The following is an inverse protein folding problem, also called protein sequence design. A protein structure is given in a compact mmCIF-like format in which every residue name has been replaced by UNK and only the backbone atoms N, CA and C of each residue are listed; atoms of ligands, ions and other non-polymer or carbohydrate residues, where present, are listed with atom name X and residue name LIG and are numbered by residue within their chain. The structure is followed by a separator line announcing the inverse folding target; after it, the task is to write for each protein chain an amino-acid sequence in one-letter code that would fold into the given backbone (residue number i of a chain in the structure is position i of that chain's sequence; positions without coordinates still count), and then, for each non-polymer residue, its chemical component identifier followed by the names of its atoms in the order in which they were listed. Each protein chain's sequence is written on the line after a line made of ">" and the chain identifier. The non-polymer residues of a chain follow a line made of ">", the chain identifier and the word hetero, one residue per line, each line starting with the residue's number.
data_IF_145066090932
#
_entry.id   IF_145066090932
#
_cell.length_a   1.000
_cell.length_b   1.000
_cell.length_c   1.000
_cell.angle_alpha   90.00
_cell.angle_beta   90.00
_cell.angle_gamma   90.00
#
_symmetry.space_group_name_H-M   'P 1'
#
loop_
_entity.id
_entity.type
_entity.pdbx_description
1 polymer ?
#
# COMPACT_ATOMS: atom_id res chain seq x y z
N UNK A 1 -11.50 4.58 15.45
CA UNK A 1 -10.55 3.89 15.98
C UNK A 1 -9.33 4.41 15.72
N UNK A 2 -8.55 4.33 16.71
CA UNK A 2 -7.09 4.38 16.71
C UNK A 2 -6.22 4.49 15.61
N UNK A 3 -4.91 5.12 14.81
CA UNK A 3 -4.60 5.18 13.80
C UNK A 3 -3.18 3.81 13.95
N UNK A 4 -2.76 3.57 12.99
CA UNK A 4 -1.67 2.03 12.98
C UNK A 4 -0.32 3.38 12.06
N UNK A 5 0.06 3.45 13.17
CA UNK A 5 1.19 4.05 12.56
C UNK A 5 2.31 3.14 11.95
N UNK A 6 3.25 3.14 10.79
CA UNK A 6 4.08 2.93 9.98
C UNK A 6 5.21 2.96 9.54
N UNK A 7 6.13 2.10 9.81
CA UNK A 7 7.64 2.71 9.05
C UNK A 7 7.69 1.62 7.55
N UNK A 8 7.93 2.00 7.09
CA UNK A 8 8.36 1.03 5.41
C UNK A 8 9.12 2.16 4.51
N UNK A 9 9.64 0.92 3.31
CA UNK A 9 10.55 1.34 2.20
C UNK A 9 9.69 1.71 1.20
N UNK A 10 9.18 2.55 0.35
CA UNK A 10 8.76 2.86 -1.02
C UNK A 10 9.37 3.47 -1.65
N UNK A 11 9.45 2.51 -2.82
CA UNK A 11 10.35 2.94 -4.44
C UNK A 11 11.91 3.48 -4.13
N UNK A 12 12.59 2.83 -2.79
CA UNK A 12 13.60 3.17 -2.19
C UNK A 12 13.68 4.35 -1.03
N UNK A 13 12.58 4.47 -0.78
CA UNK A 13 12.52 6.17 0.15
C UNK A 13 12.46 5.40 1.83
N UNK A 14 12.56 5.60 2.69
CA UNK A 14 12.00 5.22 3.96
C UNK A 14 10.75 6.19 4.17
N UNK A 15 9.40 5.65 4.54
CA UNK A 15 8.69 6.52 4.43
C UNK A 15 8.00 5.97 5.96
N UNK A 16 7.39 7.19 6.45
CA UNK A 16 6.03 6.58 7.14
C UNK A 16 5.14 7.25 7.45
N UNK A 17 4.11 6.34 7.94
CA UNK A 17 2.52 7.37 7.72
C UNK A 17 1.62 6.56 8.86
N UNK A 18 0.29 7.38 9.42
CA UNK A 18 -0.89 6.95 9.87
C UNK A 18 -1.87 6.73 8.94
N UNK A 19 -2.26 5.34 9.15
CA UNK A 19 -3.01 4.62 8.76
C UNK A 19 -4.48 4.09 9.87
N UNK A 20 -6.14 4.09 9.24
CA UNK A 20 -6.75 3.22 9.67
C UNK A 20 -6.44 1.64 9.81
N UNK A 21 -6.45 1.06 10.50
CA UNK A 21 -6.54 -0.65 10.45
C UNK A 21 -6.99 -1.52 9.44
N UNK A 22 -7.82 -1.05 8.91
CA UNK A 22 -9.01 -1.26 7.69
C UNK A 22 -8.82 -0.19 6.33
N UNK A 23 -7.73 0.29 6.51
CA UNK A 23 -7.14 0.69 4.98
C UNK A 23 -6.31 0.18 4.45
N UNK A 24 -6.81 -0.44 3.09
CA UNK A 24 -5.77 -0.96 2.10
C UNK A 24 -4.60 -0.19 1.54
N UNK A 25 -3.37 -1.13 1.39
CA UNK A 25 -2.15 -0.10 0.68
C UNK A 25 -2.86 0.55 -0.41
N UNK A 26 -3.31 0.26 -1.02
CA UNK A 26 -3.56 0.90 -2.28
C UNK A 26 -4.70 2.67 -1.66
N UNK A 27 -5.62 2.34 -1.21
CA UNK A 27 -5.79 3.71 -0.19
C UNK A 27 -4.82 4.28 0.17
N UNK A 28 -3.66 3.90 1.41
CA UNK A 28 -2.45 4.57 1.74
C UNK A 28 -2.27 5.49 1.11
N UNK A 29 -1.39 4.84 -0.09
CA UNK A 29 -0.54 4.52 -1.18
C UNK A 29 -1.02 6.07 -2.01
N UNK A 30 -2.50 6.08 -2.69
CA UNK A 30 -3.15 6.90 -3.30
C UNK A 30 -3.42 7.86 -2.61
N UNK A 31 -4.22 8.05 -1.27
CA UNK A 31 -4.93 9.25 -0.79
C UNK A 31 -4.26 9.89 0.36
N UNK A 32 -3.60 9.03 0.95
CA UNK A 32 -2.40 9.34 1.85
C UNK A 32 -1.11 10.09 1.73
N UNK A 33 -0.71 9.23 0.71
CA UNK A 33 0.80 9.84 0.05
C UNK A 33 0.91 10.10 -1.22
N UNK A 34 0.17 10.05 -1.89
CA UNK A 34 -0.28 10.65 -3.20
C UNK A 34 0.43 10.26 -4.55
N UNK A 35 1.02 8.94 -4.26
CA UNK A 35 1.29 7.67 -5.26
C UNK A 35 -0.07 7.14 -6.05
N UNK A 36 -0.04 7.75 -6.83
CA UNK A 36 -1.30 7.59 -7.84
C UNK A 36 -1.01 6.35 -8.79
N UNK A 37 0.63 6.17 -8.85
CA UNK A 37 0.83 5.14 -10.08
C UNK A 37 -0.23 3.85 -9.76
N UNK A 38 0.02 3.16 -9.20
CA UNK A 38 -0.71 2.22 -8.93
C UNK A 38 -2.70 2.46 -8.93
N UNK A 39 -3.52 1.85 -9.68
CA UNK A 39 -5.00 2.46 -9.87
C UNK A 39 -5.78 1.19 -8.93
N UNK A 40 -6.64 1.98 -8.45
CA UNK A 40 -8.03 1.38 -8.04
C UNK A 40 -8.78 0.99 -9.33
N UNK A 41 -9.09 -0.13 -9.47
CA UNK A 41 -9.90 -0.74 -10.82
C UNK A 41 -11.28 -1.24 -10.54
N UNK A 42 -10.93 -2.63 -9.77
CA UNK A 42 -11.75 -4.00 -9.53
C UNK A 42 -12.23 -3.72 -7.61
N UNK A 43 -11.31 -3.44 -6.96
CA UNK A 43 -11.35 -3.86 -5.03
C UNK A 43 -10.84 -4.98 -4.81
N UNK A 44 -11.18 -6.14 -5.60
CA UNK A 44 -11.53 -7.16 -5.46
C UNK A 44 -10.07 -8.33 -5.66
N UNK A 45 -9.08 -8.08 -6.23
CA UNK A 45 -8.07 -8.53 -6.78
C UNK A 45 -7.67 -9.18 -8.36
N UNK A 46 -8.82 -8.99 -9.09
CA UNK A 46 -8.86 -9.51 -10.33
C UNK A 46 -8.57 -8.63 -11.35
N UNK A 47 -8.19 -7.17 -11.82
CA UNK A 47 -7.75 -6.63 -12.63
C UNK A 47 -6.35 -6.44 -12.39
N UNK A 48 -5.74 -6.53 -11.64
CA UNK A 48 -4.23 -6.35 -11.41
C UNK A 48 -3.91 -4.66 -11.38
N UNK A 49 -4.78 -3.83 -11.83
CA UNK A 49 -4.51 -2.13 -12.14
C UNK A 49 -4.04 -1.55 -10.62
N UNK A 50 -3.60 -2.15 -9.81
CA UNK A 50 -3.65 -1.97 -8.46
C UNK A 50 -2.21 -2.90 -7.77
N UNK A 51 -1.27 -3.07 -8.80
CA UNK A 51 -0.45 -4.32 -8.65
C UNK A 51 0.68 -3.31 -8.08
N UNK A 52 1.29 -3.95 -6.98
CA UNK A 52 2.41 -3.46 -6.68
C UNK A 52 3.49 -4.36 -6.11
N UNK A 53 4.66 -4.33 -6.17
CA UNK A 53 5.69 -5.31 -5.49
C UNK A 53 6.11 -5.21 -4.06
N UNK A 54 5.77 -6.15 -3.25
CA UNK A 54 5.91 -6.03 -1.61
C UNK A 54 7.44 -7.14 -1.83
N UNK A 55 8.65 -7.21 -1.08
CA UNK A 55 9.88 -8.03 -1.10
C UNK A 55 10.01 -8.98 -2.01
N UNK A 56 10.06 -8.39 -3.26
CA UNK A 56 10.22 -8.97 -4.23
C UNK A 56 9.14 -9.81 -4.98
N UNK A 57 7.78 -9.72 -4.62
CA UNK A 57 6.33 -10.02 -5.01
C UNK A 57 5.52 -9.84 -5.34
N UNK A 58 5.12 -9.83 -6.68
CA UNK A 58 3.80 -9.10 -7.15
C UNK A 58 2.66 -9.67 -6.72
N UNK A 59 2.04 -8.31 -5.53
CA UNK A 59 0.89 -8.45 -5.06
C UNK A 59 -0.35 -7.64 -5.25
N UNK A 60 -2.04 -7.37 -5.17
CA UNK A 60 -2.74 -6.37 -5.51
C UNK A 60 -2.48 -5.85 -4.54
N UNK A 61 -2.20 -4.68 -4.31
CA UNK A 61 -2.29 -3.60 -2.86
C UNK A 61 -3.56 -3.32 -2.29
N UNK A 62 -5.08 -3.37 -3.25
CA UNK A 62 -6.14 -3.40 -2.82
C UNK A 62 -6.54 -5.01 -1.65
N UNK A 63 -5.88 -5.54 -2.04
CA UNK A 63 -5.80 -6.76 -0.84
C UNK A 63 -5.07 -6.98 -0.05
N UNK A 64 -4.02 -5.84 0.27
CA UNK A 64 -2.97 -5.93 1.32
C UNK A 64 -3.50 -4.74 2.53
N UNK A 65 -3.31 -4.73 3.73
CA UNK A 65 -3.63 -3.74 4.70
C UNK A 65 -2.50 -2.76 4.50
N UNK A 66 -2.76 -1.42 4.62
CA UNK A 66 -1.72 -0.39 5.04
C UNK A 66 -0.77 -0.65 6.00
N UNK A 67 -1.41 -1.13 7.26
CA UNK A 67 -0.73 -1.43 8.09
C UNK A 67 0.47 -3.04 8.04
N UNK A 68 -0.20 -3.65 7.02
CA UNK A 68 1.18 -4.42 6.42
C UNK A 68 2.18 -4.29 5.89
N UNK A 69 2.25 -3.11 5.65
CA UNK A 69 3.61 -2.93 4.37
C UNK A 69 4.52 -2.29 6.16
N UNK A 70 4.55 -2.52 7.36
CA UNK A 70 5.50 -2.27 8.26
C UNK A 70 6.85 -3.05 8.39
N UNK A 71 8.03 -2.16 8.22
CA UNK A 71 9.24 -2.67 7.95
C UNK A 71 9.63 -3.46 6.25
N UNK A 72 8.63 -3.58 5.36
CA UNK A 72 8.44 -3.92 3.98
C UNK A 72 8.90 -2.80 3.16
N UNK A 73 9.38 -3.29 1.87
CA UNK A 73 9.63 -2.86 0.72
C UNK A 73 8.81 -2.92 -0.30
N UNK A 74 8.38 -2.03 -0.82
CA UNK A 74 7.12 -1.91 -1.55
C UNK A 74 7.79 -0.56 -3.11
N UNK A 75 7.82 -1.47 -3.99
CA UNK A 75 7.76 -0.64 -5.20
C UNK A 75 6.46 -0.50 -6.19
N UNK A 76 6.13 0.61 -6.62
CA UNK A 76 5.24 0.89 -6.73
C UNK A 76 5.00 1.02 -8.76
#
# INVERSE_FOLDING_TARGET
>A
MAGVAVSTTINGDAVEYLCQPDETLLEVLRDRLGLTGAKEGCGTGDCGACSVIIDGRLVCSCLVLGAEAEGRKVET
#
